data_IF_882641869569
#
_entry.id   IF_882641869569
#
_cell.length_a   1.000
_cell.length_b   1.000
_cell.length_c   1.000
_cell.angle_alpha   90.00
_cell.angle_beta   90.00
_cell.angle_gamma   90.00
#
_symmetry.space_group_name_H-M   'P 1'
#
loop_
_entity.id
_entity.type
_entity.pdbx_description
1 polymer ?
#
# COMPACT_ATOMS: atom_id res chain seq x y z
N UNK A 1 -5.02 -7.30 1.39
CA UNK A 1 -5.99 -7.09 0.47
C UNK A 1 -7.29 -7.98 1.20
N UNK A 2 -8.39 -6.88 1.30
CA UNK A 2 -10.06 -8.21 1.86
C UNK A 2 -10.90 -7.91 0.72
N UNK A 3 -11.57 -8.51 0.53
CA UNK A 3 -13.39 -8.90 -0.64
C UNK A 3 -14.16 -8.96 0.60
N UNK A 4 -14.82 -8.05 0.33
CA UNK A 4 -16.69 -8.60 1.42
C UNK A 4 -17.66 -8.55 0.55
N UNK A 5 -18.39 -9.74 1.28
CA UNK A 5 -19.73 -9.55 0.20
C UNK A 5 -21.27 -9.68 1.19
N UNK A 6 -22.15 -9.12 0.74
CA UNK A 6 -23.36 -8.42 1.59
C UNK A 6 -23.65 -9.37 2.30
N UNK A 7 -25.06 -8.54 3.43
CA UNK A 7 -25.38 -9.38 4.23
C UNK A 7 -26.58 -10.27 4.24
N UNK A 8 -26.63 -11.57 3.35
CA UNK A 8 -27.13 -12.80 3.12
C UNK A 8 -26.99 -14.38 2.62
N UNK A 9 -26.75 -15.09 3.25
CA UNK A 9 -26.36 -16.51 3.20
C UNK A 9 -25.10 -16.72 3.68
N UNK A 10 -24.47 -16.10 4.28
CA UNK A 10 -22.48 -16.15 4.88
C UNK A 10 -22.13 -15.23 4.19
N UNK A 11 -21.92 -14.07 5.17
CA UNK A 11 -20.29 -12.73 5.22
C UNK A 11 -19.01 -14.00 4.29
N UNK A 12 -18.83 -14.31 3.11
CA UNK A 12 -17.73 -14.98 2.77
C UNK A 12 -16.69 -13.46 2.90
N UNK A 13 -15.60 -13.41 3.55
CA UNK A 13 -14.10 -12.76 3.23
C UNK A 13 -12.92 -13.00 2.44
N UNK A 14 -12.34 -12.66 1.25
CA UNK A 14 -11.36 -13.44 1.14
C UNK A 14 -10.25 -12.73 1.09
N UNK A 15 -9.32 -12.95 1.43
CA UNK A 15 -7.84 -12.11 1.81
C UNK A 15 -6.62 -12.51 0.61
N UNK A 16 -5.94 -11.25 0.01
CA UNK A 16 -4.89 -11.97 -0.35
C UNK A 16 -4.09 -12.12 0.13
N UNK A 17 -2.58 -12.58 -0.23
CA UNK A 17 -1.24 -12.70 0.40
C UNK A 17 -0.91 -11.37 0.72
N UNK A 18 0.19 -10.92 1.55
CA UNK A 18 1.17 -9.76 1.81
C UNK A 18 1.97 -9.81 0.07
N UNK A 19 1.69 -7.96 -0.42
CA UNK A 19 2.57 -7.98 -1.27
C UNK A 19 3.74 -6.80 -0.83
N UNK A 20 4.68 -7.14 -1.40
CA UNK A 20 6.02 -6.11 -1.69
C UNK A 20 5.53 -4.72 -2.47
N UNK A 21 5.72 -3.58 -2.24
CA UNK A 21 5.95 -2.78 -3.33
C UNK A 21 7.15 -1.89 -3.23
N UNK A 22 7.85 -2.41 -4.19
CA UNK A 22 9.14 -1.88 -4.21
C UNK A 22 9.43 -1.20 -5.05
N UNK A 23 9.71 0.69 -4.50
CA UNK A 23 9.83 1.68 -5.41
C UNK A 23 11.04 1.99 -5.35
N UNK A 24 11.70 2.07 -6.87
CA UNK A 24 13.06 2.55 -6.89
C UNK A 24 13.35 3.80 -7.21
N UNK A 25 14.18 4.63 -7.15
CA UNK A 25 14.66 6.34 -7.80
C UNK A 25 13.41 6.41 -9.08
N UNK A 26 13.27 5.68 -10.24
CA UNK A 26 12.59 6.17 -11.05
C UNK A 26 11.33 6.29 -11.15
N UNK A 27 10.92 5.23 -10.04
CA UNK A 27 9.36 5.26 -9.38
C UNK A 27 8.94 6.09 -8.49
N UNK A 28 10.18 6.55 -8.09
CA UNK A 28 9.75 8.20 -6.77
C UNK A 28 10.13 9.17 -7.69
N UNK A 29 10.64 9.47 -8.93
CA UNK A 29 10.44 10.31 -9.37
C UNK A 29 9.30 11.07 -10.47
N UNK A 30 8.93 9.71 -11.20
CA UNK A 30 7.43 9.40 -11.58
C UNK A 30 6.12 9.75 -11.07
N UNK A 31 6.34 9.67 -9.71
CA UNK A 31 4.51 9.03 -9.01
C UNK A 31 4.04 7.88 -10.07
N UNK A 32 4.24 7.11 -10.53
CA UNK A 32 4.07 6.10 -11.08
C UNK A 32 2.34 5.36 -10.05
N UNK A 33 1.15 5.28 -10.65
CA UNK A 33 0.62 4.28 -9.99
C UNK A 33 0.90 3.17 -10.25
N UNK A 34 0.51 1.65 -8.93
CA UNK A 34 1.28 0.62 -9.13
C UNK A 34 -0.35 -0.34 -8.81
N UNK A 35 -0.37 -0.92 -9.75
CA UNK A 35 -1.83 -2.20 -9.80
C UNK A 35 -1.10 -3.15 -9.26
N UNK A 36 -2.37 -3.69 -8.29
CA UNK A 36 -2.49 -4.82 -7.53
C UNK A 36 -2.75 -5.79 -8.10
N UNK A 37 -2.23 -7.44 -8.20
CA UNK A 37 -2.97 -7.76 -8.84
C UNK A 37 -3.96 -8.77 -7.77
N UNK A 38 -4.92 -9.17 -8.16
CA UNK A 38 -5.50 -10.13 -6.94
C UNK A 38 -5.99 -11.45 -8.14
N UNK A 39 -4.98 -12.15 -7.17
CA UNK A 39 -4.86 -13.97 -7.48
C UNK A 39 -5.99 -14.63 -7.27
N UNK A 40 -6.62 -14.93 -8.40
CA UNK A 40 -7.68 -16.38 -7.04
C UNK A 40 -9.23 -15.63 -6.78
N UNK A 41 -9.54 -14.60 -7.06
CA UNK A 41 -10.64 -14.46 -6.63
C UNK A 41 -11.78 -14.87 -7.26
N UNK A 42 -12.56 -15.14 -6.94
CA UNK A 42 -13.91 -16.38 -6.97
C UNK A 42 -15.24 -15.50 -7.32
N UNK A 43 -15.75 -15.67 -8.32
CA UNK A 43 -17.27 -15.10 -9.43
C UNK A 43 -18.26 -14.87 -8.12
N UNK A 44 -18.78 -13.55 -7.87
CA UNK A 44 -19.68 -13.12 -6.84
C UNK A 44 -19.48 -11.31 -6.91
N UNK A 45 -20.61 -11.00 -6.19
CA UNK A 45 -20.78 -9.46 -5.92
C UNK A 45 -20.62 -9.31 -4.71
N UNK A 46 -19.36 -8.01 -4.40
CA UNK A 46 -18.68 -7.56 -3.28
C UNK A 46 -19.60 -6.40 -3.11
N UNK A 47 -19.33 -5.84 -1.98
CA UNK A 47 -19.63 -4.62 -1.35
C UNK A 47 -18.68 -3.94 -0.44
N UNK A 48 -17.51 -4.71 -0.39
CA UNK A 48 -16.46 -3.52 -0.51
C UNK A 48 -15.30 -4.52 -0.97
N UNK A 49 -14.43 -3.70 -1.39
CA UNK A 49 -12.90 -3.90 -1.27
C UNK A 49 -12.01 -2.70 -0.47
N UNK A 50 -11.02 -3.28 0.27
CA UNK A 50 -10.65 -3.23 1.70
C UNK A 50 -9.05 -3.37 1.56
N UNK A 51 -8.05 -2.27 0.85
CA UNK A 51 -6.50 -2.31 1.24
C UNK A 51 -5.94 -2.11 2.67
N UNK A 52 -5.01 -2.80 2.90
CA UNK A 52 -4.55 -2.43 4.42
C UNK A 52 -3.12 -2.78 4.07
N UNK A 53 -2.39 -1.19 4.82
CA UNK A 53 -0.87 -1.07 4.77
C UNK A 53 -0.32 -1.21 6.39
N UNK A 54 0.06 -2.45 6.41
CA UNK A 54 0.31 -3.13 7.74
C UNK A 54 1.68 -4.00 7.77
N UNK A 55 2.74 -4.27 8.46
CA UNK A 55 3.23 -5.02 9.08
C UNK A 55 3.36 -6.49 8.99
N UNK A 56 4.42 -7.14 7.62
CA UNK A 56 3.92 -8.37 7.19
C UNK A 56 4.35 -9.07 8.67
N UNK A 57 3.94 -10.22 9.10
CA UNK A 57 3.94 -10.86 10.02
C UNK A 57 4.82 -12.56 9.44
N UNK A 58 5.86 -13.02 9.81
CA UNK A 58 6.72 -13.87 9.86
C UNK A 58 6.12 -14.98 9.03
N UNK A 59 4.67 -15.64 9.93
CA UNK A 59 3.82 -16.42 9.92
C UNK A 59 2.78 -16.59 8.87
N UNK A 60 2.86 -14.95 8.00
CA UNK A 60 1.88 -14.58 6.68
C UNK A 60 2.19 -15.57 5.64
N UNK A 61 1.22 -15.95 4.75
CA UNK A 61 1.60 -16.72 3.64
C UNK A 61 2.32 -15.85 2.84
N UNK A 62 3.44 -17.38 2.05
CA UNK A 62 3.97 -16.14 0.92
C UNK A 62 5.53 -15.26 1.67
N UNK A 63 5.44 -14.73 3.29
CA UNK A 63 6.34 -13.87 3.48
C UNK A 63 7.71 -14.76 3.65
N UNK A 64 7.58 -16.14 3.89
CA UNK A 64 9.00 -16.42 4.08
C UNK A 64 9.54 -17.15 2.68
N UNK A 65 8.91 -16.75 1.30
CA UNK A 65 9.21 -16.94 -0.14
C UNK A 65 9.83 -15.53 -0.06
N UNK A 66 9.03 -14.46 -0.05
CA UNK A 66 10.04 -13.37 -0.75
C UNK A 66 10.64 -12.63 0.27
N UNK A 67 12.37 -12.50 0.05
CA UNK A 67 13.20 -12.01 0.89
C UNK A 67 13.03 -10.45 0.94
N UNK A 68 12.46 -9.48 0.44
CA UNK A 68 11.72 -8.37 0.62
C UNK A 68 11.01 -8.04 1.84
N UNK A 69 9.97 -8.87 1.39
CA UNK A 69 8.47 -9.02 2.98
C UNK A 69 9.35 -9.76 3.93
N UNK A 70 9.84 -10.75 4.32
CA UNK A 70 10.55 -11.18 4.80
C UNK A 70 11.73 -10.40 5.65
N UNK A 71 12.21 -9.79 5.09
CA UNK A 71 13.27 -8.71 5.50
C UNK A 71 12.45 -7.31 6.29
N UNK A 72 10.95 -6.80 5.82
CA UNK A 72 10.42 -6.19 6.60
C UNK A 72 9.28 -7.03 7.92
N UNK A 73 9.20 -8.04 7.55
CA UNK A 73 8.85 -8.90 9.10
C UNK A 73 9.61 -8.77 9.81
N UNK A 74 11.45 -9.18 9.87
CA UNK A 74 12.51 -9.03 10.81
C UNK A 74 12.17 -7.56 10.69
N UNK A 75 12.37 -6.44 10.61
CA UNK A 75 12.52 -5.46 11.01
C UNK A 75 11.08 -4.50 11.46
N UNK A 76 10.60 -5.45 11.60
CA UNK A 76 8.83 -5.20 12.39
C UNK A 76 8.26 -3.68 11.98
N UNK A 77 8.29 -3.38 10.27
CA UNK A 77 8.13 -2.52 9.69
C UNK A 77 7.12 -2.52 8.56
N UNK A 78 6.83 -1.73 8.18
CA UNK A 78 5.36 -1.86 7.03
C UNK A 78 5.98 -0.91 5.69
N UNK A 79 7.01 0.26 6.29
CA UNK A 79 7.58 1.35 5.76
C UNK A 79 9.11 0.87 6.18
N UNK A 80 9.81 0.52 4.71
CA UNK A 80 11.41 0.67 4.65
C UNK A 80 11.74 2.15 3.60
N UNK A 81 12.99 2.84 4.03
CA UNK A 81 13.03 3.33 2.59
C UNK A 81 14.32 4.09 3.00
N UNK A 82 15.61 3.60 2.13
CA UNK A 82 17.00 3.99 1.78
C UNK A 82 17.14 5.39 1.53
N UNK A 83 18.21 6.30 1.92
CA UNK A 83 17.93 7.95 1.19
C UNK A 83 19.17 8.44 1.40
N UNK A 84 19.29 9.86 1.43
CA UNK A 84 20.35 10.24 1.70
C UNK A 84 19.62 11.97 1.75
N UNK A 85 20.10 12.11 3.09
CA UNK A 85 19.75 13.67 3.50
C UNK A 85 20.81 14.27 3.68
N UNK A 86 21.20 15.40 3.21
CA UNK A 86 22.50 16.47 3.51
C UNK A 86 23.74 15.71 3.39
N UNK A 87 23.90 14.27 2.10
CA UNK A 87 24.94 13.71 1.89
C UNK A 87 25.23 13.21 2.55
N UNK A 88 24.31 12.95 4.39
CA UNK A 88 24.38 11.85 4.68
C UNK A 88 23.40 10.56 4.72
N UNK A 89 24.03 9.51 4.10
CA UNK A 89 22.78 8.16 4.28
C UNK A 89 21.87 8.24 5.60
N UNK A 90 20.21 7.48 5.40
CA UNK A 90 19.81 6.94 6.33
C UNK A 90 19.29 6.14 6.05
N UNK A 91 18.38 5.48 7.39
CA UNK A 91 17.12 4.62 6.71
C UNK A 91 16.56 4.70 7.78
N UNK A 92 14.88 5.25 7.33
CA UNK A 92 13.87 5.27 7.59
C UNK A 92 12.91 4.30 8.02
N UNK A 93 12.63 3.76 8.92
CA UNK A 93 11.64 2.76 9.56
C UNK A 93 10.39 2.95 9.82
N UNK A 94 9.31 2.44 9.77
CA UNK A 94 8.81 2.83 9.97
C UNK A 94 7.28 1.27 10.34
N UNK A 95 6.55 1.42 11.30
CA UNK A 95 5.39 0.65 11.08
C UNK A 95 4.34 1.19 11.40
N UNK A 96 3.81 2.18 10.07
CA UNK A 96 2.48 2.46 9.61
C UNK A 96 0.93 1.64 9.60
N UNK A 97 0.15 1.80 10.22
CA UNK A 97 -0.68 1.10 9.64
C UNK A 97 -1.84 2.40 9.47
N UNK A 98 -2.13 1.25 8.19
CA UNK A 98 -3.25 2.13 7.17
C UNK A 98 -4.31 1.48 6.85
N UNK A 99 -5.38 1.97 6.15
CA UNK A 99 -6.57 0.99 5.83
C UNK A 99 -7.05 2.07 4.54
N UNK A 100 -7.69 1.60 3.61
CA UNK A 100 -8.33 1.85 2.72
C UNK A 100 -9.03 1.21 2.00
N UNK A 101 -10.46 1.72 2.27
CA UNK A 101 -11.71 1.24 1.78
C UNK A 101 -12.50 1.41 0.78
N UNK A 102 -12.96 0.77 -0.44
CA UNK A 102 -14.18 1.04 -1.24
C UNK A 102 -15.01 0.41 -1.35
N UNK A 103 -16.02 1.38 -0.59
CA UNK A 103 -17.60 1.08 -1.10
C UNK A 103 -18.24 0.63 -1.83
N UNK A 104 -18.70 -0.54 -2.68
CA UNK A 104 -19.96 -0.02 -3.55
C UNK A 104 -20.25 -1.91 -4.37
N UNK A 105 -20.12 -1.46 -5.25
CA UNK A 105 -21.13 -3.08 -5.98
C UNK A 105 -20.30 -3.28 -7.23
N UNK A 106 -19.37 -4.50 -6.68
CA UNK A 106 -18.38 -4.93 -7.76
C UNK A 106 -18.45 -6.40 -8.11
N UNK A 107 -18.73 -6.48 -9.27
CA UNK A 107 -19.06 -7.74 -10.21
C UNK A 107 -17.66 -8.44 -10.44
N UNK A 108 -17.15 -9.38 -9.71
CA UNK A 108 -16.05 -9.98 -10.54
C UNK A 108 -15.88 -11.37 -10.97
N UNK A 109 -15.85 -11.81 -11.87
CA UNK A 109 -15.79 -13.21 -12.50
C UNK A 109 -14.81 -13.92 -12.07
N UNK A 110 -14.52 -15.44 -12.13
CA UNK A 110 -13.31 -16.20 -11.43
C UNK A 110 -12.44 -15.53 -12.16
N UNK A 111 -10.75 -15.71 -11.46
CA UNK A 111 -9.88 -15.66 -12.19
C UNK A 111 -9.26 -14.15 -11.31
N UNK A 112 -8.03 -13.97 -12.21
CA UNK A 112 -7.13 -12.89 -11.64
C UNK A 112 -7.85 -11.42 -11.94
N UNK A 113 -7.87 -10.60 -11.24
CA UNK A 113 -8.16 -9.03 -11.54
C UNK A 113 -7.08 -8.03 -11.26
N UNK A 114 -7.71 -6.64 -11.59
CA UNK A 114 -6.36 -5.86 -11.20
C UNK A 114 -7.19 -4.99 -10.08
N UNK A 115 -6.60 -3.93 -9.13
CA UNK A 115 -6.63 -2.90 -9.02
C UNK A 115 -5.60 -2.07 -8.57
N UNK A 116 -5.74 -0.55 -9.07
CA UNK A 116 -4.78 0.66 -8.81
C UNK A 116 -4.60 1.16 -7.76
N UNK A 117 -3.60 1.20 -7.06
CA UNK A 117 -3.08 1.69 -5.77
C UNK A 117 -2.45 2.89 -6.35
N UNK A 118 -2.44 4.18 -6.01
CA UNK A 118 -1.98 5.04 -6.22
C UNK A 118 -0.98 5.23 -5.20
N UNK A 119 0.01 5.44 -5.10
CA UNK A 119 1.26 5.58 -3.92
C UNK A 119 2.41 7.00 -4.24
N UNK A 120 2.31 8.42 -3.99
CA UNK A 120 2.76 9.44 -3.80
C UNK A 120 3.73 9.85 -2.94
N UNK A 121 5.26 8.84 -3.23
CA UNK A 121 5.85 9.20 -2.03
C UNK A 121 6.51 10.63 -1.46
N UNK A 122 6.30 11.73 -2.81
CA UNK A 122 7.40 12.90 -3.33
C UNK A 122 6.62 13.77 -1.39
N UNK A 123 5.77 13.86 -0.81
CA UNK A 123 5.54 14.74 0.36
C UNK A 123 5.77 13.61 1.91
N UNK A 124 6.64 12.68 1.61
CA UNK A 124 6.93 11.72 3.22
C UNK A 124 7.88 12.48 3.87
N UNK A 125 8.28 13.40 3.36
CA UNK A 125 9.72 14.00 4.15
C UNK A 125 9.24 15.43 4.30
N UNK A 126 7.90 15.85 4.11
CA UNK A 126 7.85 17.50 3.67
C UNK A 126 8.21 18.17 2.42
N UNK A 127 8.42 19.16 2.70
CA UNK A 127 8.46 19.89 1.55
C UNK A 127 9.58 20.27 2.01
N UNK A 128 10.59 21.84 1.26
CA UNK A 128 11.62 22.48 1.04
C UNK A 128 12.38 23.21 2.20
N UNK A 129 12.74 23.94 2.53
CA UNK A 129 13.26 24.60 3.44
C UNK A 129 12.15 24.25 5.10
N UNK A 130 11.64 25.21 5.67
CA UNK A 130 11.23 25.04 6.77
C UNK A 130 9.99 24.08 6.91
N UNK A 131 9.59 23.37 5.80
CA UNK A 131 8.82 22.31 5.95
C UNK A 131 9.44 21.45 5.72
N UNK A 132 10.50 20.90 5.23
CA UNK A 132 10.92 19.67 4.73
C UNK A 132 11.36 18.89 6.68
N UNK A 133 11.05 18.16 7.00
CA UNK A 133 11.32 16.84 7.59
C UNK A 133 12.70 16.22 7.74
N UNK A 134 13.55 15.76 8.57
CA UNK A 134 14.23 15.00 8.45
C UNK A 134 14.70 13.90 9.11
N UNK A 135 14.40 12.60 8.53
CA UNK A 135 14.02 11.30 9.28
C UNK A 135 14.82 11.09 9.99
N UNK A 136 16.35 11.34 10.52
CA UNK A 136 17.46 11.41 11.55
C UNK A 136 17.10 11.62 12.84
N UNK A 137 16.03 12.94 12.70
CA UNK A 137 15.47 13.27 13.78
C UNK A 137 14.16 12.56 14.53
N UNK A 138 14.23 12.23 15.49
CA UNK A 138 13.18 11.36 15.90
C UNK A 138 11.74 12.18 16.20
N UNK A 139 11.61 13.77 16.47
CA UNK A 139 10.82 14.59 16.67
C UNK A 139 10.09 14.40 15.59
N UNK A 140 10.46 14.09 14.24
CA UNK A 140 9.68 14.32 12.90
C UNK A 140 8.98 13.06 12.14
N UNK A 141 9.20 11.90 12.69
CA UNK A 141 8.62 10.46 13.03
C UNK A 141 7.08 10.77 12.62
N UNK A 142 6.58 11.09 13.51
CA UNK A 142 4.94 11.01 13.69
C UNK A 142 4.05 11.92 12.74
N UNK A 143 5.01 13.04 12.33
CA UNK A 143 4.69 13.74 11.35
C UNK A 143 4.99 12.88 9.76
N UNK A 144 5.81 12.50 9.61
CA UNK A 144 6.33 11.74 8.68
C UNK A 144 5.64 10.85 8.08
N UNK A 145 5.32 9.87 9.14
CA UNK A 145 4.11 8.73 9.64
C UNK A 145 2.77 9.61 9.04
N UNK A 146 2.50 10.40 9.65
CA UNK A 146 1.01 10.69 9.04
C UNK A 146 1.04 11.12 7.47
N UNK A 147 2.38 11.60 6.98
CA UNK A 147 2.40 12.12 5.52
C UNK A 147 2.22 10.54 4.69
N UNK A 148 2.87 9.51 5.10
CA UNK A 148 2.79 8.49 4.82
C UNK A 148 1.71 7.95 5.09
N UNK A 149 0.87 7.48 5.70
CA UNK A 149 -0.57 7.23 5.58
C UNK A 149 -1.59 7.84 4.76
N UNK A 150 -0.98 10.00 4.41
CA UNK A 150 -1.95 10.29 3.70
C UNK A 150 -1.63 10.03 2.18
N UNK A 151 -0.58 9.62 1.96
CA UNK A 151 -0.42 9.40 0.76
C UNK A 151 -0.77 7.76 -0.10
N UNK A 152 -1.20 7.28 0.57
CA UNK A 152 -2.43 5.94 -0.18
C UNK A 152 -3.47 6.30 -0.61
N UNK A 153 -3.60 5.78 -1.51
CA UNK A 153 -5.08 6.22 -2.47
C UNK A 153 -5.17 5.71 -2.86
N UNK A 154 -6.53 4.04 -2.80
CA UNK A 154 -7.26 3.44 -3.93
C UNK A 154 -8.47 3.80 -4.28
N UNK A 155 -8.41 3.82 -5.63
CA UNK A 155 -9.58 3.86 -6.55
C UNK A 155 -9.51 2.85 -7.66
N UNK A 156 -10.93 3.16 -7.94
CA UNK A 156 -11.16 2.14 -9.33
C UNK A 156 -10.68 2.96 -10.62
N UNK A 157 -10.53 2.06 -11.16
CA UNK A 157 -9.30 2.43 -12.66
C UNK A 157 -9.73 1.36 -13.59
N UNK A 158 -10.48 1.17 -14.79
CA UNK A 158 -11.30 0.37 -15.44
C UNK A 158 -10.56 0.20 -16.66
N UNK A 159 -9.91 1.37 -17.09
CA UNK A 159 -9.22 1.84 -18.62
C UNK A 159 -7.89 1.44 -18.46
N UNK A 160 -7.52 1.65 -16.48
CA UNK A 160 -5.75 1.42 -16.62
C UNK A 160 -5.02 2.60 -16.98
N UNK A 161 -5.42 3.53 -17.15
CA UNK A 161 -4.82 5.14 -17.18
C UNK A 161 -4.45 5.42 -16.03
N UNK A 162 -4.28 4.94 -14.94
CA UNK A 162 -3.96 5.71 -13.29
C UNK A 162 -4.64 6.62 -12.80
N UNK A 163 -5.85 7.28 -13.56
CA UNK A 163 -6.65 7.68 -13.25
C UNK A 163 -8.03 7.41 -12.91
N UNK A 164 -8.63 7.77 -11.74
CA UNK A 164 -9.63 7.92 -10.98
C UNK A 164 -10.77 7.46 -12.18
N UNK A 165 -11.51 6.80 -12.39
CA UNK A 165 -12.58 6.80 -13.61
C UNK A 165 -13.73 7.61 -12.81
N UNK A 166 -14.34 8.93 -13.63
CA UNK A 166 -15.27 9.90 -12.89
C UNK A 166 -16.49 9.44 -13.55
N UNK A 167 -17.51 8.49 -12.86
CA UNK A 167 -18.73 8.40 -13.06
C UNK A 167 -19.69 9.89 -13.78
#
# INVERSE_FOLDING_TARGET
MKLETGPGSGEVEMKAAPLLIDLLQPDLESGTPREVDLAEVHAGTYREIKFSIHKPSLDDQGVSLDNGLFWMASQNASVLVDGTIDARPFTFRSAVDAQQELEGSFTLGDGSHYVTLNLDPSGWFGGSGAARLDPTVDANRSQIENQIQRSFQAFQDDDHDGHRDRD
#
